data_IF_064651136433
#
_entry.id   IF_064651136433
#
_cell.length_a   1.000
_cell.length_b   1.000
_cell.length_c   1.000
_cell.angle_alpha   90.00
_cell.angle_beta   90.00
_cell.angle_gamma   90.00
#
_symmetry.space_group_name_H-M   'P 1'
#
loop_
_entity.id
_entity.type
_entity.pdbx_description
1 polymer ?
#
# COMPACT_ATOMS: atom_id res chain seq x y z
N UNK A 1 -42.71 22.25 10.49
CA UNK A 1 -41.07 22.24 9.42
C UNK A 1 -39.61 21.84 9.98
N UNK A 2 -39.45 22.24 11.12
CA UNK A 2 -38.61 22.07 12.51
C UNK A 2 -38.13 20.26 12.48
N UNK A 3 -38.99 19.66 12.76
CA UNK A 3 -39.10 18.10 13.08
C UNK A 3 -38.32 17.53 11.49
N UNK A 4 -38.36 17.81 10.55
CA UNK A 4 -38.15 17.38 9.01
C UNK A 4 -37.01 17.64 8.60
N UNK A 5 -36.37 19.04 9.51
CA UNK A 5 -34.63 19.53 9.18
C UNK A 5 -34.23 18.53 10.16
N UNK A 6 -34.95 18.01 11.42
CA UNK A 6 -33.84 17.28 12.19
C UNK A 6 -33.48 15.72 11.61
N UNK A 7 -34.58 15.13 11.15
CA UNK A 7 -34.89 13.39 10.08
C UNK A 7 -33.93 13.75 9.18
N UNK A 8 -33.80 14.60 8.33
CA UNK A 8 -32.79 14.77 6.99
C UNK A 8 -31.28 15.16 7.64
N UNK A 9 -31.03 15.97 8.87
CA UNK A 9 -30.20 15.82 9.37
C UNK A 9 -29.30 14.73 9.48
N UNK A 10 -30.15 13.90 10.40
CA UNK A 10 -29.71 12.54 10.69
C UNK A 10 -29.59 11.27 9.42
N UNK A 11 -30.13 11.42 8.46
CA UNK A 11 -30.11 10.76 7.62
C UNK A 11 -28.27 10.69 6.89
N UNK A 12 -28.12 11.69 6.54
CA UNK A 12 -27.01 12.27 6.22
C UNK A 12 -25.50 12.03 7.19
N UNK A 13 -25.71 11.80 8.18
CA UNK A 13 -24.77 11.51 9.71
C UNK A 13 -25.11 9.69 9.24
N UNK A 14 -26.04 9.36 8.78
CA UNK A 14 -25.60 7.48 9.24
C UNK A 14 -24.69 7.05 7.97
N UNK A 15 -24.68 8.19 6.80
CA UNK A 15 -23.94 7.66 5.74
C UNK A 15 -22.16 8.23 5.96
N UNK A 16 -22.03 8.20 7.69
CA UNK A 16 -20.26 8.85 8.08
C UNK A 16 -19.89 7.37 8.69
N UNK A 17 -19.03 6.78 7.60
CA UNK A 17 -18.04 6.30 7.47
C UNK A 17 -18.07 5.15 8.90
N UNK A 18 -18.48 3.59 7.50
CA UNK A 18 -17.55 2.63 7.48
C UNK A 18 -16.26 2.72 7.07
N UNK A 19 -15.44 3.51 7.84
CA UNK A 19 -14.24 3.75 7.60
C UNK A 19 -13.48 2.49 7.63
N UNK A 20 -13.25 1.79 6.74
CA UNK A 20 -12.51 0.30 6.51
C UNK A 20 -11.47 0.60 6.00
N UNK A 21 -10.30 -0.39 6.95
CA UNK A 21 -9.07 -0.46 6.39
C UNK A 21 -8.56 -0.63 4.89
N UNK A 22 -7.21 0.20 4.24
CA UNK A 22 -7.12 -0.86 2.47
C UNK A 22 -7.31 -2.33 3.03
N UNK A 23 -6.35 -2.95 3.66
CA UNK A 23 -6.25 -4.26 3.74
C UNK A 23 -7.60 -5.05 3.82
N UNK A 24 -8.60 -4.54 4.81
CA UNK A 24 -9.73 -5.02 4.51
C UNK A 24 -10.47 -4.57 3.45
N UNK A 25 -10.81 -4.17 3.06
CA UNK A 25 -11.40 -3.68 1.88
C UNK A 25 -10.90 -4.20 0.54
N UNK A 26 -9.33 -3.77 0.03
CA UNK A 26 -8.77 -5.01 -0.71
C UNK A 26 -9.42 -6.82 -0.77
N UNK A 27 -9.31 -6.65 0.22
CA UNK A 27 -9.75 -8.79 0.78
C UNK A 27 -11.10 -8.98 0.26
N UNK A 28 -11.97 -7.93 0.65
CA UNK A 28 -13.34 -7.68 0.30
C UNK A 28 -13.60 -7.93 -1.03
N UNK A 29 -13.29 -7.04 -1.75
CA UNK A 29 -13.57 -6.42 -2.96
C UNK A 29 -12.62 -7.43 -4.30
N UNK A 30 -11.53 -8.23 -3.94
CA UNK A 30 -10.74 -8.75 -4.37
C UNK A 30 -10.73 -10.31 -4.50
N UNK A 31 -11.84 -10.70 -4.08
CA UNK A 31 -11.43 -12.32 -3.45
C UNK A 31 -11.46 -13.48 -4.66
N UNK A 32 -12.24 -12.88 -5.99
CA UNK A 32 -11.40 -13.57 -6.68
C UNK A 32 -10.25 -12.83 -7.93
N UNK A 33 -9.66 -12.13 -7.43
CA UNK A 33 -7.53 -11.46 -8.08
C UNK A 33 -7.12 -11.50 -6.62
N UNK A 34 -6.71 -12.96 -6.26
CA UNK A 34 -6.14 -13.00 -5.19
C UNK A 34 -4.37 -11.86 -5.31
N UNK A 35 -3.55 -12.30 -6.63
CA UNK A 35 -2.67 -11.34 -6.86
C UNK A 35 -2.65 -10.02 -7.31
N UNK A 36 -4.12 -9.67 -6.87
CA UNK A 36 -4.34 -7.83 -6.87
C UNK A 36 -4.56 -7.21 -5.14
N UNK A 37 -4.52 -7.96 -5.05
CA UNK A 37 -4.80 -8.26 -3.18
C UNK A 37 -3.48 -6.90 -3.05
N UNK A 38 -2.28 -7.51 -3.32
CA UNK A 38 -1.07 -6.23 -2.94
C UNK A 38 -1.17 -5.15 -3.64
N UNK A 39 -1.53 -5.06 -4.33
CA UNK A 39 -1.40 -3.77 -5.33
C UNK A 39 -2.42 -3.31 -4.87
N UNK A 40 -3.52 -3.31 -4.82
CA UNK A 40 -4.95 -2.15 -3.78
C UNK A 40 -4.29 -2.05 -2.92
N UNK A 41 -3.75 -2.71 -1.78
CA UNK A 41 -3.27 -2.28 -0.52
C UNK A 41 -1.91 -1.04 -0.66
N UNK A 42 -1.14 -1.60 -1.67
CA UNK A 42 0.04 -0.90 -1.54
C UNK A 42 -0.31 0.77 -2.46
N UNK A 43 -1.38 0.66 -3.35
CA UNK A 43 -2.06 2.17 -4.02
C UNK A 43 -2.56 2.69 -2.89
N UNK A 44 -3.17 2.30 -1.99
CA UNK A 44 -3.97 2.84 -0.27
C UNK A 44 -2.47 3.40 0.16
N UNK A 45 -1.60 2.63 0.30
CA UNK A 45 -0.09 2.89 0.69
C UNK A 45 0.72 4.07 -0.21
N UNK A 46 0.44 4.35 -1.24
CA UNK A 46 1.34 5.05 -1.82
C UNK A 46 2.27 4.50 -2.86
N UNK A 47 2.62 3.16 -2.35
CA UNK A 47 3.59 2.36 -2.51
C UNK A 47 3.70 2.02 -4.30
N UNK A 48 2.64 2.12 -4.70
CA UNK A 48 2.25 2.06 -6.07
C UNK A 48 1.26 3.24 -6.65
N UNK A 49 0.60 3.21 -7.32
CA UNK A 49 -0.77 3.62 -8.46
C UNK A 49 -1.39 2.06 -9.37
N UNK A 50 -2.42 3.55 -9.73
CA UNK A 50 -3.31 2.43 -10.68
C UNK A 50 -2.66 2.12 -12.31
N UNK A 51 -1.27 2.83 -12.45
CA UNK A 51 -0.44 2.24 -13.28
C UNK A 51 0.89 1.58 -13.04
N UNK A 52 0.23 1.21 -11.89
CA UNK A 52 1.78 0.28 -11.39
C UNK A 52 2.81 0.74 -11.80
N UNK A 53 3.06 1.72 -11.42
CA UNK A 53 4.30 2.67 -11.02
C UNK A 53 5.18 2.32 -9.71
N UNK A 54 6.60 2.75 -10.08
CA UNK A 54 7.62 2.45 -8.82
C UNK A 54 9.02 3.31 -8.71
N UNK A 55 8.11 4.74 -9.35
CA UNK A 55 9.45 5.37 -9.77
C UNK A 55 9.54 6.03 -8.36
N UNK A 56 10.45 7.09 -8.02
CA UNK A 56 10.73 8.01 -6.94
C UNK A 56 10.19 8.14 -6.10
N UNK A 57 8.73 8.28 -5.94
CA UNK A 57 8.01 9.40 -5.13
C UNK A 57 7.42 7.85 -5.01
N UNK A 58 6.91 7.24 -5.29
CA UNK A 58 6.16 5.34 -4.63
C UNK A 58 7.79 5.19 -3.77
N UNK A 59 8.81 5.16 -4.22
CA UNK A 59 10.04 4.70 -3.53
C UNK A 59 9.96 5.42 -2.20
N UNK A 60 9.90 6.49 -2.48
CA UNK A 60 10.25 7.43 -1.24
C UNK A 60 9.32 7.62 -0.56
N UNK A 61 7.83 7.31 -0.69
CA UNK A 61 6.36 6.90 -0.02
C UNK A 61 7.01 5.27 0.98
N UNK A 62 7.48 4.75 0.45
CA UNK A 62 7.47 3.34 1.16
C UNK A 62 8.53 3.33 1.78
N UNK A 63 10.14 4.18 1.66
CA UNK A 63 11.30 4.57 2.59
C UNK A 63 10.93 5.09 3.48
N UNK A 64 10.23 5.92 3.52
CA UNK A 64 9.15 7.25 4.43
C UNK A 64 8.35 6.21 5.42
N UNK A 65 7.55 5.47 5.46
CA UNK A 65 6.87 4.61 6.22
C UNK A 65 7.68 3.93 6.65
N UNK A 66 8.32 2.86 6.06
CA UNK A 66 9.78 2.36 7.02
C UNK A 66 10.20 2.82 8.01
N UNK A 67 10.67 4.26 7.56
CA UNK A 67 11.60 4.61 8.99
C UNK A 67 10.46 5.15 9.48
N UNK A 68 9.27 6.29 9.30
CA UNK A 68 8.25 6.48 10.65
C UNK A 68 7.78 5.17 11.46
N UNK A 69 7.90 4.05 11.33
CA UNK A 69 7.16 2.99 12.25
C UNK A 69 8.12 2.13 12.35
N UNK A 70 9.52 2.30 12.16
CA UNK A 70 10.65 2.06 13.19
C UNK A 70 11.28 0.81 11.89
N UNK A 71 10.78 0.37 11.02
CA UNK A 71 11.36 -0.52 10.46
C UNK A 71 12.75 -0.62 9.97
N UNK A 72 13.29 1.02 9.66
CA UNK A 72 14.30 1.53 9.20
C UNK A 72 15.09 2.12 10.42
N UNK A 73 16.34 2.88 10.24
CA UNK A 73 17.03 4.03 10.78
C UNK A 73 16.94 4.98 9.80
N UNK A 74 17.48 6.56 9.97
CA UNK A 74 17.52 7.19 9.46
C UNK A 74 18.75 7.28 8.34
N UNK A 75 19.96 6.29 9.03
CA UNK A 75 21.54 6.33 8.05
C UNK A 75 21.12 4.72 7.04
N UNK A 76 19.78 4.00 7.46
CA UNK A 76 19.69 3.08 6.30
C UNK A 76 19.01 3.89 5.29
N UNK A 77 18.24 4.91 5.02
CA UNK A 77 17.30 5.39 4.36
C UNK A 77 17.97 5.77 2.53
N UNK A 78 19.11 5.92 2.44
CA UNK A 78 19.53 5.97 1.28
C UNK A 78 19.96 4.40 0.71
N UNK A 79 20.43 3.63 1.45
CA UNK A 79 20.44 1.94 1.36
C UNK A 79 19.06 1.18 0.52
N UNK A 80 18.42 1.75 1.16
CA UNK A 80 16.93 1.19 0.77
C UNK A 80 16.16 1.96 -0.17
N UNK A 81 16.17 3.05 -0.36
CA UNK A 81 16.10 3.64 -1.76
C UNK A 81 16.43 2.90 -3.30
N UNK A 82 18.58 2.62 -2.40
CA UNK A 82 18.92 1.93 -4.02
C UNK A 82 18.40 0.70 -4.09
N UNK A 83 18.17 -0.04 -2.52
CA UNK A 83 17.66 -1.32 -2.62
C UNK A 83 16.78 -1.37 -3.90
N UNK A 84 15.18 -0.31 -3.35
CA UNK A 84 14.07 -0.98 -3.94
C UNK A 84 14.11 -0.30 -5.43
N UNK A 85 14.89 0.95 -5.80
CA UNK A 85 15.40 1.06 -7.49
C UNK A 85 15.51 -0.33 -7.84
N UNK A 86 16.95 -0.89 -7.37
CA UNK A 86 17.53 -2.13 -8.13
C UNK A 86 15.76 -2.71 -8.31
N UNK A 87 15.27 -3.39 -7.78
CA UNK A 87 14.14 -4.52 -7.19
C UNK A 87 12.98 -3.47 -8.57
N UNK A 88 12.77 -2.42 -8.51
CA UNK A 88 12.00 -1.65 -9.30
C UNK A 88 12.19 -1.96 -10.99
N UNK A 89 13.71 -1.74 -10.82
CA UNK A 89 14.34 -1.96 -12.75
C UNK A 89 14.47 -3.11 -12.83
N UNK A 90 14.37 -4.52 -12.33
CA UNK A 90 14.49 -5.81 -11.63
C UNK A 90 13.18 -6.14 -12.50
N UNK A 91 11.77 -5.79 -12.01
CA UNK A 91 10.54 -5.94 -12.76
C UNK A 91 10.50 -5.24 -13.90
N UNK A 92 10.40 -4.12 -13.92
CA UNK A 92 10.15 -3.41 -15.17
C UNK A 92 10.48 -4.29 -16.45
N UNK A 93 11.92 -4.39 -16.23
CA UNK A 93 12.36 -5.75 -17.82
C UNK A 93 11.55 -6.98 -17.85
N UNK A 94 10.47 -6.95 -17.05
CA UNK A 94 9.40 -8.29 -17.36
C UNK A 94 8.32 -7.70 -17.87
N UNK A 95 7.89 -8.47 -19.23
CA UNK A 95 7.09 -8.15 -19.91
C UNK A 95 5.42 -8.29 -18.91
N UNK A 96 4.55 -7.32 -19.45
CA UNK A 96 3.29 -7.16 -18.86
C UNK A 96 1.93 -6.83 -19.41
N UNK A 97 1.08 -7.31 -19.84
CA UNK A 97 -0.03 -6.95 -20.62
C UNK A 97 -1.19 -7.38 -20.14
N UNK A 98 -1.39 -8.20 -19.25
CA UNK A 98 -2.96 -8.48 -18.63
C UNK A 98 -2.68 -7.48 -17.29
N UNK A 99 -3.37 -7.37 -16.46
CA UNK A 99 -3.56 -6.58 -15.15
C UNK A 99 -3.49 -7.48 -14.00
N UNK A 100 -3.70 -9.18 -14.32
CA UNK A 100 -2.87 -9.78 -13.92
C UNK A 100 -1.70 -9.96 -13.66
N UNK A 101 -0.66 -9.65 -14.54
CA UNK A 101 0.34 -9.81 -14.67
C UNK A 101 1.21 -8.42 -14.20
N UNK A 102 0.44 -7.25 -14.80
CA UNK A 102 0.73 -6.47 -13.50
C UNK A 102 0.69 -6.36 -12.02
N UNK A 103 -0.15 -6.80 -11.66
CA UNK A 103 -0.39 -7.27 -10.29
C UNK A 103 0.62 -8.54 -9.63
N UNK A 104 0.97 -9.16 -10.78
CA UNK A 104 2.11 -10.05 -10.51
C UNK A 104 3.48 -9.26 -10.26
N UNK A 105 3.69 -8.46 -10.80
CA UNK A 105 5.07 -7.14 -10.92
C UNK A 105 5.54 -6.72 -9.64
N UNK A 106 4.17 -6.41 -9.42
CA UNK A 106 3.73 -6.19 -7.76
C UNK A 106 4.47 -6.21 -6.81
N UNK A 107 3.81 -8.13 -6.77
CA UNK A 107 4.41 -9.11 -5.57
C UNK A 107 5.67 -9.70 -6.31
N UNK A 108 6.39 -9.50 -6.80
CA UNK A 108 7.64 -9.65 -7.42
C UNK A 108 8.67 -8.73 -6.67
N UNK A 109 8.39 -7.30 -7.40
CA UNK A 109 8.87 -5.95 -6.46
C UNK A 109 8.90 -6.13 -5.00
N UNK A 110 7.61 -6.35 -4.32
CA UNK A 110 7.53 -6.63 -2.86
C UNK A 110 8.87 -7.56 -2.55
N UNK A 111 8.77 -9.52 -3.21
CA UNK A 111 9.85 -9.88 -2.48
C UNK A 111 10.92 -9.72 -2.82
N UNK A 112 11.18 -8.90 -3.66
CA UNK A 112 12.85 -8.29 -3.69
C UNK A 112 12.77 -7.70 -3.28
N UNK A 113 12.10 -5.90 -2.44
CA UNK A 113 12.12 -5.12 -1.73
C UNK A 113 12.43 -6.01 -0.13
N UNK A 114 11.36 -6.58 0.29
CA UNK A 114 10.98 -7.37 1.34
C UNK A 114 12.26 -8.98 1.21
N UNK A 115 13.42 -8.63 1.23
CA UNK A 115 14.50 -9.65 1.27
C UNK A 115 15.01 -10.13 2.42
N UNK A 116 14.59 -9.50 3.74
CA UNK A 116 15.19 -9.89 5.05
C UNK A 116 16.46 -9.14 5.11
N UNK A 117 17.15 -8.43 4.29
CA UNK A 117 19.30 -8.05 4.06
C UNK A 117 18.79 -6.41 4.93
N UNK A 118 17.80 -5.84 4.66
CA UNK A 118 17.65 -4.24 5.13
C UNK A 118 17.15 -4.28 6.37
N UNK A 119 15.93 -4.70 6.36
CA UNK A 119 15.43 -5.22 7.85
C UNK A 119 14.42 -6.17 7.92
N UNK A 120 13.99 -6.46 9.09
CA UNK A 120 13.55 -7.88 9.11
C UNK A 120 11.95 -7.97 8.62
N UNK A 121 11.80 -8.94 8.50
CA UNK A 121 10.29 -9.40 7.71
C UNK A 121 8.72 -8.64 9.04
N UNK A 122 9.58 -8.65 10.04
CA UNK A 122 8.63 -8.58 11.16
C UNK A 122 8.78 -7.24 11.52
N UNK A 123 9.77 -6.49 11.46
CA UNK A 123 9.37 -4.73 11.19
C UNK A 123 8.83 -4.63 10.31
N UNK A 124 9.20 -4.93 9.03
CA UNK A 124 8.37 -4.47 7.52
C UNK A 124 6.36 -4.44 8.20
N UNK A 125 6.24 -5.99 8.42
CA UNK A 125 4.90 -6.62 8.55
C UNK A 125 4.61 -5.36 10.06
N UNK A 126 4.82 -5.18 11.08
CA UNK A 126 4.83 -4.34 12.17
C UNK A 126 4.23 -3.13 11.48
N UNK A 127 5.21 -2.52 10.55
CA UNK A 127 5.38 -1.09 10.10
C UNK A 127 4.11 -0.74 9.17
N UNK A 128 3.64 -2.17 8.30
CA UNK A 128 2.35 -1.62 7.36
C UNK A 128 1.37 -2.26 7.85
N UNK A 129 1.33 -3.03 9.15
CA UNK A 129 0.11 -3.13 10.13
C UNK A 129 -0.46 -1.42 11.05
N UNK A 130 0.82 -1.31 11.60
CA UNK A 130 0.27 -0.02 11.99
C UNK A 130 -0.07 1.31 10.95
N UNK A 131 0.50 1.29 9.97
CA UNK A 131 0.46 2.27 8.74
C UNK A 131 -0.93 2.34 8.23
N UNK A 132 -1.94 0.51 8.06
CA UNK A 132 -3.03 0.35 7.80
C UNK A 132 -3.97 1.03 8.47
N UNK A 133 -3.74 0.86 9.95
CA UNK A 133 -4.46 0.95 10.75
C UNK A 133 -4.89 2.30 10.81
N UNK A 134 -3.96 3.33 10.13
CA UNK A 134 -4.34 4.97 10.09
C UNK A 134 -4.78 5.01 8.47
N UNK A 135 -5.14 4.29 7.58
CA UNK A 135 -5.83 4.90 6.49
C UNK A 135 -7.12 4.41 6.70
N UNK A 136 -8.14 5.46 6.36
CA UNK A 136 -9.62 5.30 6.33
C UNK A 136 -10.09 5.31 4.86
N UNK A 137 -10.41 4.05 4.48
CA UNK A 137 -11.05 3.91 2.73
C UNK A 137 -12.76 3.93 2.53
#
# INVERSE_FOLDING_TARGET
MKELVVFLTLIVLVVICHAERPSQKCRRELKTEEECILHCEYKHYRFTDDQFRLNADQRGDFRNIMRRYGAIRVDQESQLDKHLKKCANKVAKTPATSRKDKCRKISRYYHCAVDNKLFKYNDYANAIIKYDKTINV
#
